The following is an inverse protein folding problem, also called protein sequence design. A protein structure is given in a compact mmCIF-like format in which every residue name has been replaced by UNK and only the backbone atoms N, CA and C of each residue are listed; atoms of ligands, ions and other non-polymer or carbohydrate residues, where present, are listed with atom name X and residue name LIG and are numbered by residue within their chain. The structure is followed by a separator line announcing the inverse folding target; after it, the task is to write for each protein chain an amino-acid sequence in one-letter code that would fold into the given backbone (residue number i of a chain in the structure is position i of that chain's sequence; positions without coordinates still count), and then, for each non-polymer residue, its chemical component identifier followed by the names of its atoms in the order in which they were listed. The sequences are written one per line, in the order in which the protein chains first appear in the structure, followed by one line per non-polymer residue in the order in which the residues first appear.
data_IF_136708783348
#
_entry.id   IF_136708783348
#
_cell.length_a   1.000
_cell.length_b   1.000
_cell.length_c   1.000
_cell.angle_alpha   90.00
_cell.angle_beta   90.00
_cell.angle_gamma   90.00
#
_symmetry.space_group_name_H-M   'P 1'
#
loop_
_entity.id
_entity.type
_entity.pdbx_description
1 polymer ?
#
# COMPACT_ATOMS: atom_id res chain seq x y z
N UNK A 1 -31.52 -35.39 -67.02
CA UNK A 1 -29.70 -35.28 -67.60
C UNK A 1 -29.56 -33.80 -67.10
N UNK A 2 -30.36 -32.28 -66.62
CA UNK A 2 -29.41 -31.37 -66.08
C UNK A 2 -29.66 -31.81 -64.49
N UNK A 3 -30.07 -32.34 -63.88
CA UNK A 3 -30.79 -33.01 -62.34
C UNK A 3 -29.63 -33.58 -61.98
N UNK A 4 -28.70 -34.59 -62.88
CA UNK A 4 -27.52 -35.34 -62.60
C UNK A 4 -26.49 -34.37 -62.71
N UNK A 5 -26.59 -33.66 -63.97
CA UNK A 5 -25.24 -32.56 -63.87
C UNK A 5 -24.67 -31.56 -62.42
N UNK A 6 -26.12 -31.44 -62.47
CA UNK A 6 -26.13 -30.36 -60.93
C UNK A 6 -25.78 -31.25 -59.55
N UNK A 7 -26.45 -32.47 -59.91
CA UNK A 7 -25.57 -33.19 -58.82
C UNK A 7 -24.41 -33.61 -58.70
N UNK A 8 -23.70 -34.29 -59.86
CA UNK A 8 -21.98 -34.15 -60.05
C UNK A 8 -21.40 -32.72 -60.35
N UNK A 9 -21.67 -31.84 -60.25
CA UNK A 9 -21.47 -30.30 -60.00
C UNK A 9 -21.20 -30.18 -58.31
N UNK A 10 -22.64 -30.52 -58.04
CA UNK A 10 -22.19 -29.91 -56.22
C UNK A 10 -21.21 -31.01 -55.74
N UNK A 11 -21.35 -32.39 -56.02
CA UNK A 11 -20.35 -33.28 -55.57
C UNK A 11 -18.77 -32.82 -55.78
N UNK A 12 -18.76 -32.60 -56.91
CA UNK A 12 -17.19 -31.59 -57.08
C UNK A 12 -16.29 -30.63 -56.13
N UNK A 13 -17.40 -29.63 -56.24
CA UNK A 13 -17.62 -28.47 -55.50
C UNK A 13 -17.89 -29.07 -53.92
N UNK A 14 -17.87 -29.61 -53.56
CA UNK A 14 -17.69 -30.08 -51.88
C UNK A 14 -16.63 -30.68 -51.80
N UNK A 15 -15.88 -31.61 -52.94
CA UNK A 15 -14.97 -32.35 -52.65
C UNK A 15 -13.38 -31.41 -52.65
N UNK A 16 -13.13 -30.98 -53.56
CA UNK A 16 -12.75 -29.43 -53.98
C UNK A 16 -12.71 -28.79 -52.78
N UNK A 17 -13.79 -28.29 -51.83
CA UNK A 17 -13.85 -27.65 -50.45
C UNK A 17 -13.56 -28.23 -49.31
N UNK A 18 -13.54 -29.76 -49.49
CA UNK A 18 -12.87 -30.68 -48.35
C UNK A 18 -11.49 -30.64 -48.75
N UNK A 19 -11.03 -31.08 -49.80
CA UNK A 19 -9.73 -30.51 -49.91
C UNK A 19 -9.08 -29.47 -49.53
N UNK A 20 -9.31 -28.52 -49.99
CA UNK A 20 -9.34 -27.00 -49.22
C UNK A 20 -8.60 -27.12 -47.69
N UNK A 21 -9.98 -27.59 -47.02
CA UNK A 21 -10.33 -27.45 -45.44
C UNK A 21 -9.06 -28.42 -44.77
N UNK A 22 -8.65 -29.61 -45.84
CA UNK A 22 -7.71 -30.55 -45.19
C UNK A 22 -6.71 -30.15 -45.24
N UNK A 23 -6.46 -29.33 -46.34
CA UNK A 23 -4.68 -28.49 -46.53
C UNK A 23 -4.82 -27.36 -45.73
N UNK A 24 -5.59 -26.39 -45.58
CA UNK A 24 -5.72 -25.39 -44.81
C UNK A 24 -5.69 -25.66 -43.23
N UNK A 25 -5.81 -27.18 -42.41
CA UNK A 25 -5.83 -27.64 -41.26
C UNK A 25 -4.80 -27.26 -40.70
N UNK A 26 -4.00 -26.42 -39.71
CA UNK A 26 -3.00 -26.05 -38.72
C UNK A 26 -3.08 -27.03 -37.46
N UNK A 27 -2.30 -26.61 -36.52
CA UNK A 27 -2.39 -27.31 -35.09
C UNK A 27 -2.78 -26.40 -34.40
N UNK A 28 -4.25 -26.20 -34.10
CA UNK A 28 -4.91 -24.85 -33.10
C UNK A 28 -3.98 -24.96 -31.81
N UNK A 29 -3.46 -26.36 -31.69
CA UNK A 29 -2.57 -26.29 -29.87
C UNK A 29 -1.06 -24.99 -29.91
N UNK A 30 -1.09 -24.73 -30.97
CA UNK A 30 0.40 -23.59 -31.35
C UNK A 30 0.22 -22.42 -30.51
N UNK A 31 1.00 -21.98 -29.63
CA UNK A 31 1.18 -20.43 -28.92
C UNK A 31 0.73 -19.71 -30.18
N UNK A 32 -0.79 -18.64 -29.94
CA UNK A 32 -0.91 -17.91 -30.70
C UNK A 32 -0.32 -16.21 -30.55
N UNK A 33 0.21 -16.02 -31.43
CA UNK A 33 0.78 -14.24 -31.71
C UNK A 33 0.97 -13.32 -30.68
N UNK A 34 1.11 -13.08 -30.02
CA UNK A 34 0.55 -12.02 -28.41
C UNK A 34 2.28 -11.28 -28.36
N UNK A 35 2.21 -9.98 -27.68
CA UNK A 35 2.74 -9.52 -26.79
C UNK A 35 2.62 -10.51 -25.65
N UNK A 36 3.96 -10.25 -24.50
CA UNK A 36 3.09 -10.48 -23.09
C UNK A 36 2.45 -9.99 -22.30
N UNK A 37 1.83 -10.28 -21.36
CA UNK A 37 1.17 -9.19 -20.73
C UNK A 37 1.91 -8.37 -19.33
N UNK A 38 2.11 -7.16 -19.15
CA UNK A 38 2.39 -6.52 -18.37
C UNK A 38 2.38 -7.17 -16.88
N UNK A 39 3.34 -6.76 -15.67
CA UNK A 39 2.90 -7.05 -13.90
C UNK A 39 3.10 -5.63 -13.69
N UNK A 40 2.26 -5.79 -12.70
CA UNK A 40 2.42 -4.97 -11.68
C UNK A 40 4.05 -5.08 -10.99
N UNK A 41 4.56 -3.98 -10.57
CA UNK A 41 5.51 -4.22 -9.31
C UNK A 41 4.91 -4.89 -8.11
N UNK A 42 5.29 -5.29 -7.32
CA UNK A 42 4.55 -6.49 -5.97
C UNK A 42 4.19 -5.39 -4.79
N UNK A 43 5.12 -4.20 -4.59
CA UNK A 43 4.21 -2.98 -3.79
C UNK A 43 3.29 -2.49 -3.65
N UNK A 44 2.91 -2.42 -5.52
CA UNK A 44 2.14 -1.54 -6.33
C UNK A 44 0.79 -2.11 -6.04
N UNK A 45 1.06 -3.52 -6.03
CA UNK A 45 -0.26 -4.30 -5.90
C UNK A 45 -0.71 -4.48 -4.41
N UNK A 46 0.01 -4.39 -3.39
CA UNK A 46 0.07 -3.70 -1.83
C UNK A 46 -0.65 -2.91 -1.96
N UNK A 47 -0.26 -1.57 -2.43
CA UNK A 47 -0.72 -0.17 -2.32
C UNK A 47 -2.10 -0.45 -2.79
N UNK A 48 -2.38 -1.03 -4.01
CA UNK A 48 -3.70 -1.03 -4.63
C UNK A 48 -4.73 -1.94 -3.97
N UNK A 49 -4.49 -2.67 -3.29
CA UNK A 49 -5.35 -3.63 -2.51
C UNK A 49 -5.64 -2.87 -1.08
N UNK A 50 -4.69 -2.33 -0.67
CA UNK A 50 -4.98 -1.55 0.58
C UNK A 50 -5.75 -0.15 0.14
N UNK A 51 -5.47 0.60 -0.68
CA UNK A 51 -6.73 1.66 -1.20
C UNK A 51 -7.95 0.99 -1.64
N UNK A 52 -8.23 -0.20 -2.02
CA UNK A 52 -9.39 -1.00 -2.17
C UNK A 52 -10.30 -1.27 -0.66
N UNK A 53 -9.71 -1.94 0.24
CA UNK A 53 -9.90 -1.94 1.33
C UNK A 53 -10.79 -1.08 2.45
N UNK A 54 -9.80 0.10 2.39
CA UNK A 54 -9.92 1.22 3.15
C UNK A 54 -11.16 1.99 2.60
N UNK A 55 -10.90 2.05 0.25
CA UNK A 55 -12.16 2.80 -0.24
C UNK A 55 -13.57 2.35 0.39
N UNK A 56 -13.83 1.09 0.61
CA UNK A 56 -14.80 0.37 0.76
C UNK A 56 -15.78 1.03 2.54
N UNK A 57 -14.46 1.66 2.91
CA UNK A 57 -14.56 2.60 4.27
C UNK A 57 -14.69 4.26 4.31
N UNK A 58 -14.47 3.67 2.90
CA UNK A 58 -14.61 5.92 2.40
C UNK A 58 -14.21 6.46 2.94
N UNK A 59 -12.48 5.54 2.97
CA UNK A 59 -11.72 6.65 2.80
C UNK A 59 -10.94 7.14 1.56
N UNK A 60 -10.35 8.47 1.52
CA UNK A 60 -9.96 8.74 0.33
C UNK A 60 -8.55 8.94 0.16
N UNK A 61 -8.27 8.88 -0.86
CA UNK A 61 -6.44 9.20 -0.80
C UNK A 61 -6.05 10.35 -0.83
N UNK A 62 -5.37 10.30 -0.20
CA UNK A 62 -4.23 11.99 -0.34
C UNK A 62 -3.00 11.90 -0.88
N UNK A 63 -2.15 12.72 -1.71
CA UNK A 63 -0.43 12.54 -1.61
C UNK A 63 -0.33 14.22 -1.37
N UNK A 64 1.09 13.97 -1.21
CA UNK A 64 1.73 14.69 -1.05
C UNK A 64 3.50 14.95 -1.99
N UNK A 65 4.03 16.33 -1.33
CA UNK A 65 5.55 16.21 -1.37
C UNK A 65 6.66 15.21 -1.13
N UNK A 66 7.97 14.82 -1.60
CA UNK A 66 8.26 14.02 -0.95
C UNK A 66 9.12 14.80 -0.21
N UNK A 67 10.13 15.75 -1.09
CA UNK A 67 10.66 16.87 -0.13
C UNK A 67 10.04 17.76 0.84
N UNK A 68 9.91 17.98 2.01
CA UNK A 68 9.30 18.15 3.03
C UNK A 68 10.21 19.82 4.02
N UNK A 69 9.06 20.38 4.43
CA UNK A 69 10.06 21.15 5.49
C UNK A 69 10.09 20.57 7.29
N UNK A 70 10.73 21.27 8.05
CA UNK A 70 11.08 20.64 9.19
C UNK A 70 9.44 20.90 10.34
N UNK A 71 8.41 21.79 9.39
CA UNK A 71 7.13 21.83 10.68
C UNK A 71 6.30 20.66 10.09
N UNK A 72 6.01 20.37 8.82
CA UNK A 72 4.83 19.29 8.81
C UNK A 72 5.67 17.87 8.69
N UNK A 73 6.93 17.78 8.57
CA UNK A 73 7.53 16.57 9.18
C UNK A 73 7.68 16.19 10.49
N UNK A 74 7.81 17.19 11.24
CA UNK A 74 8.10 17.37 12.64
C UNK A 74 7.23 18.03 13.68
N UNK A 75 7.13 19.34 13.37
CA UNK A 75 6.57 20.17 14.60
C UNK A 75 5.26 19.73 14.83
N UNK A 76 4.47 19.79 13.58
CA UNK A 76 3.05 19.83 13.62
C UNK A 76 2.85 18.38 14.21
N UNK A 77 3.87 17.68 14.08
CA UNK A 77 3.39 16.36 14.60
C UNK A 77 4.13 15.86 16.31
N UNK A 78 4.10 17.17 16.81
CA UNK A 78 4.72 17.52 18.50
C UNK A 78 5.87 16.91 18.40
N UNK A 79 6.93 17.00 17.63
CA UNK A 79 7.85 16.32 18.20
C UNK A 79 8.85 17.74 17.56
N UNK A 80 9.02 17.87 19.18
CA UNK A 80 10.46 19.01 19.04
C UNK A 80 11.68 19.24 18.72
N UNK A 81 12.56 20.09 18.18
CA UNK A 81 13.39 20.41 17.62
C UNK A 81 14.91 19.23 18.29
N UNK A 82 15.04 19.25 19.37
CA UNK A 82 15.49 18.54 20.44
C UNK A 82 15.60 17.16 20.31
N UNK A 83 14.30 16.45 19.82
CA UNK A 83 13.77 15.18 19.99
C UNK A 83 14.78 14.22 19.15
N UNK A 84 15.06 12.98 19.78
CA UNK A 84 15.92 11.95 19.30
C UNK A 84 15.34 11.83 17.43
N UNK A 85 14.29 11.71 17.33
CA UNK A 85 13.97 11.62 15.77
C UNK A 85 14.34 12.62 14.64
N UNK A 86 14.73 13.26 15.24
CA UNK A 86 15.09 14.62 13.97
C UNK A 86 16.56 14.37 13.63
N UNK A 87 17.61 13.58 14.29
CA UNK A 87 18.94 13.26 14.21
C UNK A 87 19.48 13.13 13.00
N UNK A 88 20.48 13.63 12.57
CA UNK A 88 20.92 13.28 10.92
C UNK A 88 21.28 11.90 10.71
N UNK A 89 21.56 11.08 11.81
CA UNK A 89 21.43 9.68 11.62
C UNK A 89 20.50 9.08 10.95
N UNK A 90 19.20 9.37 11.19
CA UNK A 90 18.05 8.93 10.60
C UNK A 90 17.10 9.89 9.86
N UNK A 91 17.36 11.25 9.40
CA UNK A 91 16.75 11.78 8.26
C UNK A 91 17.79 12.77 7.31
N UNK A 92 17.16 12.36 6.05
CA UNK A 92 17.93 12.98 4.79
C UNK A 92 17.72 14.70 5.25
N UNK A 93 18.85 15.65 5.35
CA UNK A 93 18.62 16.57 5.42
C UNK A 93 19.20 17.61 4.03
N UNK A 94 18.31 18.84 3.28
CA UNK A 94 19.12 19.18 2.26
C UNK A 94 19.64 20.87 2.99
N UNK A 95 19.46 21.30 4.12
CA UNK A 95 20.10 22.40 5.00
C UNK A 95 19.43 22.23 6.11
N UNK A 96 18.88 23.44 6.77
CA UNK A 96 18.26 23.52 8.02
C UNK A 96 16.82 23.37 8.04
N UNK A 97 16.44 23.53 6.99
CA UNK A 97 14.52 23.68 7.50
C UNK A 97 14.08 22.41 6.21
N UNK A 98 14.63 22.13 5.29
CA UNK A 98 14.41 21.30 3.96
C UNK A 98 14.94 19.77 4.17
N UNK A 99 13.84 18.89 3.85
CA UNK A 99 14.33 17.13 4.38
C UNK A 99 13.80 16.37 3.11
N UNK A 100 13.99 14.96 3.08
CA UNK A 100 13.09 14.30 2.32
C UNK A 100 12.53 13.93 3.41
N UNK A 101 11.21 13.23 3.23
CA UNK A 101 10.11 13.01 4.48
C UNK A 101 10.33 11.95 4.90
N UNK A 102 10.70 11.39 6.22
CA UNK A 102 10.25 10.04 7.14
C UNK A 102 9.26 9.61 7.02
N UNK A 103 8.26 9.74 6.82
CA UNK A 103 7.06 9.73 7.19
C UNK A 103 5.66 10.34 5.94
N UNK A 104 4.65 9.70 5.82
CA UNK A 104 3.32 10.46 5.09
C UNK A 104 2.71 11.44 5.89
N UNK A 105 3.23 11.84 6.85
CA UNK A 105 2.09 12.20 7.95
C UNK A 105 1.96 13.50 7.77
N UNK A 106 3.13 13.92 7.11
CA UNK A 106 2.99 16.01 6.47
C UNK A 106 1.45 15.60 5.73
N UNK A 107 1.58 15.05 5.09
CA UNK A 107 -0.21 14.95 3.79
C UNK A 107 -1.13 15.24 4.89
N UNK A 108 -1.73 13.98 6.41
CA UNK A 108 -2.10 14.18 7.11
C UNK A 108 -2.64 15.94 7.86
N UNK A 109 -1.01 16.53 8.24
CA UNK A 109 -1.21 18.00 8.81
C UNK A 109 -2.05 18.90 7.64
N UNK A 110 -1.50 19.19 6.33
CA UNK A 110 -2.25 19.26 5.15
C UNK A 110 -3.37 19.42 5.22
N UNK A 111 -3.52 18.16 5.48
CA UNK A 111 -5.54 18.05 5.18
C UNK A 111 -6.14 18.06 6.45
N UNK A 112 -5.83 18.29 7.09
CA UNK A 112 -6.27 18.71 8.51
C UNK A 112 -6.33 20.44 8.29
N UNK A 113 -5.08 20.87 8.28
CA UNK A 113 -5.02 22.21 8.37
C UNK A 113 -6.07 22.97 7.00
N UNK A 114 -6.48 21.84 5.82
CA UNK A 114 -7.78 22.65 4.38
C UNK A 114 -9.21 22.06 4.98
N UNK A 115 -9.05 21.46 5.90
CA UNK A 115 -10.35 20.91 5.91
C UNK A 115 -11.29 20.21 7.42
N UNK A 116 -12.12 20.76 7.99
CA UNK A 116 -12.80 20.27 9.04
C UNK A 116 -13.11 19.04 9.14
N UNK A 117 -12.92 18.64 9.83
CA UNK A 117 -14.03 16.95 10.51
C UNK A 117 -14.79 17.20 9.73
N UNK A 118 -15.87 16.04 9.55
CA UNK A 118 -15.10 14.62 9.13
C UNK A 118 -13.99 14.57 8.30
N UNK A 119 -12.75 14.05 8.29
CA UNK A 119 -11.55 13.50 7.70
C UNK A 119 -11.63 11.91 7.76
N UNK A 120 -11.21 12.02 6.70
CA UNK A 120 -11.00 10.29 6.39
C UNK A 120 -10.21 9.65 5.15
N UNK A 121 -8.63 9.70 5.52
CA UNK A 121 -7.72 9.56 4.26
C UNK A 121 -6.51 8.75 4.47
N UNK A 122 -6.58 8.18 3.29
CA UNK A 122 -5.31 7.49 3.24
C UNK A 122 -4.25 7.54 2.64
N UNK A 123 -2.76 8.09 3.17
CA UNK A 123 -1.77 8.34 1.98
C UNK A 123 -0.56 7.94 1.64
N UNK A 124 -0.57 7.12 0.77
CA UNK A 124 0.41 6.30 0.33
C UNK A 124 1.73 7.21 -0.28
N UNK A 125 2.64 7.03 0.03
CA UNK A 125 3.97 7.44 -0.60
C UNK A 125 4.93 7.01 -0.32
N UNK A 126 5.97 7.42 -1.03
CA UNK A 126 7.53 7.73 -0.85
C UNK A 126 8.34 7.75 0.81
N UNK A 127 8.70 7.54 1.27
CA UNK A 127 9.32 7.88 2.61
C UNK A 127 10.87 7.75 2.52
N UNK A 128 11.82 8.28 3.41
CA UNK A 128 13.26 8.27 3.59
C UNK A 128 13.60 7.97 4.68
N UNK A 129 14.89 7.50 4.59
CA UNK A 129 15.69 7.38 6.47
C UNK A 129 16.68 6.57 5.95
N UNK A 130 17.89 7.20 6.84
CA UNK A 130 19.37 6.54 6.15
C UNK A 130 19.51 5.28 7.11
N UNK A 131 19.25 4.22 6.75
CA UNK A 131 19.38 3.15 6.86
C UNK A 131 18.99 2.23 5.83
N UNK A 132 19.88 0.73 5.67
CA UNK A 132 20.00 0.15 4.85
C UNK A 132 20.85 -1.07 5.14
N UNK A 133 19.86 -2.28 5.44
CA UNK A 133 20.34 -3.63 5.88
C UNK A 133 19.09 -4.93 5.04
N UNK A 134 18.90 -5.68 5.25
CA UNK A 134 17.98 -6.92 4.65
C UNK A 134 16.48 -6.13 4.86
N UNK A 135 16.30 -5.57 6.18
CA UNK A 135 15.20 -5.16 6.30
C UNK A 135 15.00 -3.87 6.30
N UNK A 136 15.95 -2.73 5.96
CA UNK A 136 15.60 -1.36 5.91
C UNK A 136 16.35 -1.20 4.59
N UNK A 137 15.60 -0.48 3.70
CA UNK A 137 16.31 0.61 2.49
C UNK A 137 16.22 2.43 2.79
N UNK A 138 16.61 2.74 2.35
CA UNK A 138 16.96 4.12 2.20
C UNK A 138 15.98 4.96 1.75
N UNK A 139 15.15 4.42 0.65
CA UNK A 139 13.81 4.60 0.17
C UNK A 139 12.84 2.93 0.29
N UNK A 140 11.46 3.60 1.27
CA UNK A 140 10.67 2.71 1.35
C UNK A 140 9.52 3.34 1.16
N UNK A 141 8.15 2.65 0.67
CA UNK A 141 6.75 3.21 0.92
C UNK A 141 6.02 3.04 2.33
N UNK A 142 5.37 3.76 2.45
CA UNK A 142 4.47 3.82 3.56
C UNK A 142 2.80 4.09 3.03
N UNK A 143 1.92 3.62 3.97
CA UNK A 143 0.89 3.96 3.85
C UNK A 143 0.47 4.41 5.48
N UNK A 144 -0.40 5.29 5.58
CA UNK A 144 -0.64 6.19 6.65
C UNK A 144 -2.16 6.07 6.17
N UNK A 145 -2.87 6.38 7.30
CA UNK A 145 -4.26 6.42 7.59
C UNK A 145 -4.66 7.23 8.61
N UNK A 146 -5.72 8.10 8.52
CA UNK A 146 -6.40 9.31 9.11
C UNK A 146 -7.75 9.30 9.48
N UNK A 147 -8.27 9.73 10.47
CA UNK A 147 -9.87 9.25 10.20
C UNK A 147 -9.89 9.82 11.65
N UNK A 148 -10.67 11.70 11.50
CA UNK A 148 -11.31 12.53 12.76
C UNK A 148 -12.33 12.56 12.35
N UNK A 149 -13.22 12.43 13.38
CA UNK A 149 -14.77 12.77 13.82
C UNK A 149 -15.06 12.85 14.77
N UNK A 150 -16.23 13.06 15.24
CA UNK A 150 -17.07 13.08 16.91
C UNK A 150 -17.19 11.47 17.10
N UNK A 151 -16.21 11.44 18.06
CA UNK A 151 -16.76 9.84 19.12
C UNK A 151 -16.50 8.65 18.73
N UNK A 152 -14.92 9.05 17.60
CA UNK A 152 -13.93 7.97 17.29
C UNK A 152 -12.95 7.62 18.80
N UNK A 153 -13.03 5.97 18.83
CA UNK A 153 -12.16 5.57 20.12
C UNK A 153 -11.27 4.40 19.90
N UNK A 154 -10.06 4.16 20.76
CA UNK A 154 -9.58 3.33 20.61
C UNK A 154 -10.06 2.04 20.09
N UNK A 155 -11.46 2.05 20.78
CA UNK A 155 -12.14 0.30 20.26
C UNK A 155 -12.02 0.35 18.40
N UNK A 156 -12.79 1.09 17.90
CA UNK A 156 -12.48 1.67 16.58
C UNK A 156 -11.50 1.37 15.75
N UNK A 157 -10.37 1.84 16.00
CA UNK A 157 -8.94 2.12 15.75
C UNK A 157 -8.80 -0.05 15.47
N UNK A 158 -8.99 -0.62 17.09
CA UNK A 158 -8.45 -1.83 17.07
C UNK A 158 -9.30 -2.72 16.11
N UNK A 159 -10.56 -2.61 16.01
CA UNK A 159 -11.07 -3.16 15.15
C UNK A 159 -11.32 -3.14 13.71
N UNK A 160 -10.60 -1.49 13.11
CA UNK A 160 -10.60 -1.29 11.68
C UNK A 160 -9.56 -1.98 11.04
N UNK A 161 -8.12 -2.14 12.35
CA UNK A 161 -7.02 -2.82 11.99
C UNK A 161 -7.50 -4.58 11.85
N UNK A 162 -7.94 -4.76 12.65
CA UNK A 162 -8.12 -5.90 12.90
C UNK A 162 -8.88 -6.93 11.50
N UNK A 163 -10.00 -5.97 11.17
CA UNK A 163 -10.62 -6.40 10.20
C UNK A 163 -9.66 -6.19 8.85
N UNK A 164 -8.92 -5.14 8.60
CA UNK A 164 -7.68 -4.63 7.77
C UNK A 164 -6.94 -6.45 7.48
N UNK A 165 -6.48 -6.83 8.70
CA UNK A 165 -5.26 -7.64 8.43
C UNK A 165 -6.05 -8.91 8.02
N UNK A 166 -7.13 -9.47 8.71
CA UNK A 166 -7.68 -10.32 8.09
C UNK A 166 -7.60 -10.68 7.05
N UNK A 167 -8.29 -9.65 6.49
CA UNK A 167 -8.63 -9.32 5.31
C UNK A 167 -7.62 -9.15 3.85
N UNK A 168 -6.34 -8.49 4.57
CA UNK A 168 -4.91 -8.58 3.31
C UNK A 168 -4.49 -9.72 3.68
N UNK A 169 -3.94 -10.60 4.68
CA UNK A 169 -3.49 -11.60 4.65
C UNK A 169 -4.58 -12.77 4.55
N UNK A 170 -6.04 -12.51 4.13
CA UNK A 170 -6.55 -13.47 3.76
C UNK A 170 -6.59 -14.90 4.83
N UNK A 171 -6.55 -14.42 6.34
CA UNK A 171 -6.11 -15.70 7.18
C UNK A 171 -6.68 -15.12 8.51
N UNK A 172 -7.15 -16.43 9.75
CA UNK A 172 -7.55 -15.69 10.97
C UNK A 172 -5.83 -15.71 11.79
N UNK A 173 -5.41 -14.80 11.49
CA UNK A 173 -4.25 -14.53 11.56
C UNK A 173 -4.11 -13.95 13.46
N UNK A 174 -2.95 -14.77 14.50
CA UNK A 174 -2.99 -14.12 15.48
C UNK A 174 -2.31 -12.57 15.79
N UNK A 175 -2.92 -11.41 16.09
CA UNK A 175 -2.68 -10.29 15.76
C UNK A 175 -2.98 -9.65 17.75
N UNK A 176 -1.59 -8.81 17.87
CA UNK A 176 -1.60 -8.32 19.08
C UNK A 176 -0.89 -6.90 19.04
N UNK A 177 -1.53 -6.24 19.92
CA UNK A 177 -1.71 -4.89 20.02
C UNK A 177 -0.78 -4.84 20.84
N UNK A 178 0.65 -4.00 20.90
CA UNK A 178 1.40 -3.80 21.98
C UNK A 178 1.61 -2.29 22.53
N UNK A 179 1.23 -1.43 23.72
CA UNK A 179 1.75 -0.55 23.95
C UNK A 179 2.76 -0.02 23.50
N UNK A 180 2.66 1.37 22.75
CA UNK A 180 4.31 2.08 21.58
C UNK A 180 4.22 3.13 22.17
N UNK A 181 5.18 4.22 21.83
CA UNK A 181 5.23 5.55 21.71
C UNK A 181 5.87 6.39 20.68
N UNK A 182 4.39 7.26 20.19
CA UNK A 182 4.73 8.53 19.16
C UNK A 182 4.05 9.54 19.83
N UNK A 183 4.88 10.48 18.83
CA UNK A 183 4.96 11.94 19.89
C UNK A 183 3.58 12.07 19.50
N UNK A 184 3.17 12.16 18.67
CA UNK A 184 2.03 12.62 17.34
C UNK A 184 0.53 11.45 17.91
N UNK A 185 1.01 10.58 18.82
CA UNK A 185 -0.25 9.68 19.30
C UNK A 185 -0.69 9.43 20.75
N UNK A 186 -1.52 9.35 21.06
CA UNK A 186 -1.52 8.77 22.79
C UNK A 186 -2.92 8.61 23.14
N UNK A 187 -3.52 6.98 23.46
CA UNK A 187 -2.44 6.04 23.76
C UNK A 187 -1.99 5.71 22.03
N UNK A 188 -0.73 5.40 21.80
CA UNK A 188 0.02 4.86 20.81
C UNK A 188 0.34 3.44 21.29
N UNK A 189 0.10 2.57 20.12
CA UNK A 189 0.32 0.82 19.85
C UNK A 189 1.02 0.93 18.74
N UNK A 190 1.90 -0.44 18.74
CA UNK A 190 2.28 -1.15 17.33
C UNK A 190 1.52 -2.52 17.66
N UNK A 191 1.26 -2.93 16.15
CA UNK A 191 0.69 -4.26 15.92
C UNK A 191 1.85 -4.93 15.39
N UNK A 192 1.55 -6.61 16.37
CA UNK A 192 2.79 -7.38 15.45
C UNK A 192 1.68 -8.27 15.16
N UNK A 193 2.08 -9.41 13.91
CA UNK A 193 1.20 -10.62 13.42
C UNK A 193 1.99 -12.06 13.92
N UNK A 194 1.32 -12.86 14.12
CA UNK A 194 2.58 -14.26 14.35
C UNK A 194 2.81 -14.88 12.80
N UNK A 195 4.02 -14.61 13.01
CA UNK A 195 4.55 -15.27 11.07
C UNK A 195 4.33 -16.67 11.16
N UNK A 196 4.23 -17.88 10.40
CA UNK A 196 4.46 -19.01 10.13
C UNK A 196 5.39 -19.72 10.77
N UNK A 197 6.67 -19.05 10.96
CA UNK A 197 7.57 -19.24 11.59
C UNK A 197 7.54 -19.16 13.15
N UNK A 198 6.64 -19.10 13.57
CA UNK A 198 6.08 -18.86 15.01
C UNK A 198 6.62 -17.63 16.03
N UNK A 199 7.27 -16.14 15.10
CA UNK A 199 8.11 -15.29 15.75
C UNK A 199 6.81 -14.21 15.53
N UNK A 200 6.54 -13.03 16.07
CA UNK A 200 6.41 -11.87 16.01
C UNK A 200 6.22 -11.15 15.06
N UNK A 201 6.16 -10.79 14.18
CA UNK A 201 6.44 -9.38 13.46
C UNK A 201 5.42 -8.28 13.32
N UNK A 202 6.26 -7.08 13.90
CA UNK A 202 5.45 -5.62 13.81
C UNK A 202 5.23 -5.35 12.06
N UNK A 203 4.03 -4.93 12.47
CA UNK A 203 3.54 -4.85 10.62
C UNK A 203 3.02 -3.31 10.66
N UNK A 204 2.66 -2.70 11.50
CA UNK A 204 1.97 -1.48 11.70
C UNK A 204 2.09 -0.83 12.80
N UNK A 205 2.48 0.81 12.94
CA UNK A 205 2.01 1.03 14.29
C UNK A 205 0.78 2.36 14.26
N UNK A 206 0.12 2.51 15.20
CA UNK A 206 -0.73 3.27 15.57
C UNK A 206 -1.64 3.86 16.18
N UNK A 207 -2.38 4.85 17.01
CA UNK A 207 -2.45 5.29 18.07
C UNK A 207 -4.05 6.37 17.41
N UNK A 208 -4.56 7.03 18.94
CA UNK A 208 -5.26 8.00 19.04
C UNK A 208 -4.61 9.63 18.65
N UNK A 209 -5.03 10.10 18.08
CA UNK A 209 -4.29 11.72 17.47
C UNK A 209 -4.18 12.52 18.91
N UNK A 210 -3.24 12.55 19.29
CA UNK A 210 -2.43 13.44 20.09
C UNK A 210 -3.23 14.87 20.33
N UNK A 211 -3.80 15.45 21.16
CA UNK A 211 -4.34 17.10 21.15
C UNK A 211 -4.23 18.00 20.98
N UNK A 212 -2.27 17.61 21.23
CA UNK A 212 -1.64 18.77 20.42
C UNK A 212 -1.28 18.91 18.95
N UNK A 213 -1.45 17.70 18.31
CA UNK A 213 -1.72 17.76 16.72
C UNK A 213 -3.05 18.10 16.32
N UNK A 214 -4.12 17.27 16.93
CA UNK A 214 -5.57 18.41 16.36
C UNK A 214 -5.49 19.84 16.73
N UNK A 215 -5.04 20.66 18.00
CA UNK A 215 -4.35 22.15 18.12
C UNK A 215 -3.38 22.73 16.86
N UNK A 216 -2.97 22.06 16.98
CA UNK A 216 -1.66 22.86 15.62
C UNK A 216 -2.54 22.64 14.15
N UNK A 217 -3.25 22.74 14.04
CA UNK A 217 -4.32 22.43 12.78
C UNK A 217 -5.68 23.07 12.78
N UNK A 218 -6.09 23.59 13.85
CA UNK A 218 -7.16 24.11 14.56
C UNK A 218 -8.32 23.16 14.59
N UNK A 219 -8.19 21.85 15.22
CA UNK A 219 -9.08 21.00 15.35
C UNK A 219 -9.31 20.92 16.82
N UNK A 220 -10.73 21.27 17.45
CA UNK A 220 -11.04 21.13 18.69
C UNK A 220 -11.26 19.82 19.09
N UNK A 221 -10.03 19.29 20.40
CA UNK A 221 -9.72 18.04 20.78
C UNK A 221 -10.96 17.78 21.65
N UNK A 222 -11.76 18.73 22.29
CA UNK A 222 -12.44 18.70 23.42
C UNK A 222 -14.16 17.58 22.59
N UNK A 223 -14.15 18.44 20.87
CA UNK A 223 -15.16 18.04 20.60
C UNK A 223 -15.15 16.50 19.76
N UNK A 224 -13.56 16.88 18.75
CA UNK A 224 -13.23 15.64 17.81
C UNK A 224 -12.30 14.32 18.66
N UNK A 225 -12.17 13.64 18.27
CA UNK A 225 -11.19 12.67 17.98
C UNK A 225 -10.75 11.91 16.63
N UNK A 226 -9.55 11.01 17.13
CA UNK A 226 -9.13 10.57 15.84
C UNK A 226 -8.19 9.37 16.09
N UNK A 227 -8.21 8.78 15.35
CA UNK A 227 -6.87 7.68 15.22
C UNK A 227 -6.10 7.66 13.56
N UNK A 228 -4.88 7.50 13.98
CA UNK A 228 -3.75 7.35 13.28
C UNK A 228 -3.54 5.80 12.48
N UNK A 229 -2.99 5.56 11.59
CA UNK A 229 -1.72 4.04 11.60
C UNK A 229 -1.03 4.46 10.22
N UNK A 230 0.16 3.79 10.71
CA UNK A 230 0.92 3.87 9.59
C UNK A 230 1.98 2.57 9.42
N UNK A 231 2.26 1.89 8.17
CA UNK A 231 2.42 0.65 7.94
C UNK A 231 3.36 0.94 7.13
N UNK A 232 4.48 -0.10 6.88
CA UNK A 232 5.49 -0.38 5.67
C UNK A 232 4.80 -1.38 4.55
N UNK A 233 4.81 -0.53 3.24
CA UNK A 233 4.33 -1.22 2.23
C UNK A 233 5.73 -2.82 2.03
N UNK A 234 6.00 -2.51 1.43
CA UNK A 234 7.62 -3.64 1.56
C UNK A 234 7.68 -5.43 2.86
N UNK A 235 7.23 -4.28 3.88
CA UNK A 235 6.86 -5.59 4.58
C UNK A 235 5.85 -6.30 4.95
N UNK A 236 4.53 -5.41 4.71
CA UNK A 236 3.16 -6.26 4.01
C UNK A 236 3.37 -7.05 3.03
N UNK A 237 4.26 -6.49 2.42
CA UNK A 237 4.15 -7.20 0.59
C UNK A 237 5.16 -8.39 0.74
N UNK A 238 5.85 -8.38 1.80
CA UNK A 238 7.30 -9.83 2.13
C UNK A 238 6.66 -10.84 2.43
N UNK A 239 5.70 -10.02 3.65
CA UNK A 239 4.49 -11.26 4.43
C UNK A 239 3.79 -11.61 3.66
N UNK A 240 2.55 -11.41 2.77
CA UNK A 240 1.75 -11.61 2.33
C UNK A 240 2.03 -12.68 0.54
N UNK A 241 3.64 -12.82 0.37
CA UNK A 241 4.09 -12.89 -0.96
C UNK A 241 5.12 -14.00 -0.62
N UNK A 242 6.10 -14.04 0.64
CA UNK A 242 7.22 -14.90 1.02
C UNK A 242 8.43 -14.30 0.53
N UNK A 243 8.81 -12.73 0.12
CA UNK A 243 9.98 -12.15 0.02
C UNK A 243 10.72 -12.00 0.88
N UNK A 244 12.20 -12.84 0.98
CA UNK A 244 13.03 -12.99 2.07
C UNK A 244 13.67 -11.83 2.64
N UNK A 245 14.12 -11.07 1.23
CA UNK A 245 14.99 -9.57 1.30
C UNK A 245 14.49 -8.71 0.94
N UNK A 246 14.41 -7.54 1.13
CA UNK A 246 13.90 -6.34 1.24
C UNK A 246 13.96 -5.68 0.00
N UNK A 247 15.38 -5.62 -0.12
CA UNK A 247 16.37 -5.19 -1.30
C UNK A 247 15.99 -5.79 -2.94
N UNK A 248 15.41 -6.66 -2.50
CA UNK A 248 15.05 -7.43 -4.08
C UNK A 248 13.92 -6.39 -4.66
N UNK A 249 13.05 -5.49 -4.06
CA UNK A 249 11.90 -4.64 -4.63
C UNK A 249 12.59 -3.49 -5.51
N UNK A 250 14.08 -3.08 -5.05
CA UNK A 250 14.78 -2.07 -5.69
C UNK A 250 15.59 -2.35 -5.97
N UNK A 251 15.87 -3.45 -6.56
CA UNK A 251 17.45 -4.41 -7.34
C UNK A 251 16.45 -4.07 -8.91
N UNK A 252 14.81 -4.69 -8.55
CA UNK A 252 14.21 -4.94 -9.72
C UNK A 252 14.93 -5.48 -11.05
N UNK A 253 14.94 -7.23 -10.51
CA UNK A 253 15.04 -7.64 -11.17
C UNK A 253 13.77 -9.19 -12.25
N UNK A 254 14.08 -8.57 -13.34
CA UNK A 254 12.90 -8.98 -14.01
C UNK A 254 12.72 -10.40 -13.83
N UNK A 255 13.72 -11.22 -13.59
CA UNK A 255 13.24 -12.82 -13.06
C UNK A 255 12.19 -12.51 -12.01
N UNK A 256 12.28 -11.72 -10.98
CA UNK A 256 11.82 -11.43 -9.61
C UNK A 256 10.44 -10.81 -9.89
N UNK A 257 10.41 -9.86 -10.74
CA UNK A 257 8.86 -9.30 -10.98
C UNK A 257 7.74 -9.54 -11.94
N UNK A 258 8.63 -11.19 -13.07
CA UNK A 258 8.06 -11.52 -13.45
C UNK A 258 6.75 -12.53 -12.63
N UNK A 259 7.45 -12.87 -11.41
CA UNK A 259 6.79 -13.94 -10.11
C UNK A 259 5.45 -13.12 -10.02
N UNK A 260 5.16 -12.00 -10.07
CA UNK A 260 4.10 -10.79 -9.46
C UNK A 260 2.89 -10.67 -10.44
N UNK A 261 2.98 -11.81 -11.45
CA UNK A 261 2.10 -11.27 -13.17
C UNK A 261 0.39 -11.69 -12.55
#
# INVERSE_FOLDING_TARGET
VQQALNARKSDLESAALNARLASETIDVSLPGRRIENGGLHPVTRTIDRIESFFGELGFTVATGPEIEDDYHNFDALNIPGHHPARADHDTFWFDATRLLRTQTSGVQIRTMANQQPPIRIIAPGRVYRNDYDQTHTPMFHQMEGLIVDTNISFTNLKGTLHDFLRNFFEEDLQIRFRPSYFPFTEPSAEVDVMGKNGKWLEVLGCGMVHPNVLRNVGIDPEIYSGFAFGMGMERLTMLRYGVTDLRAFFENDLRFLKQFK
#
